data_IF_402011389827
#
_entry.id   IF_402011389827
#
_cell.length_a   1.000
_cell.length_b   1.000
_cell.length_c   1.000
_cell.angle_alpha   90.00
_cell.angle_beta   90.00
_cell.angle_gamma   90.00
#
_symmetry.space_group_name_H-M   'P 1'
#
loop_
_entity.id
_entity.type
_entity.pdbx_description
1 polymer ?
#
# COMPACT_ATOMS: atom_id res chain seq x y z
N UNK A 1 -8.27 7.96 -28.96
CA UNK A 1 -8.90 7.05 -27.57
C UNK A 1 -8.08 6.75 -26.71
N UNK A 2 -6.84 7.13 -26.73
CA UNK A 2 -6.36 6.78 -25.38
C UNK A 2 -6.72 8.23 -24.42
N UNK A 3 -6.81 9.76 -25.19
CA UNK A 3 -7.36 10.28 -23.95
C UNK A 3 -8.72 10.38 -23.61
N UNK A 4 -9.77 9.40 -24.14
CA UNK A 4 -11.44 9.07 -23.31
C UNK A 4 -10.79 8.17 -22.40
N UNK A 5 -9.76 7.23 -22.75
CA UNK A 5 -9.82 6.37 -21.44
C UNK A 5 -8.64 6.98 -19.75
N UNK A 6 -8.08 7.97 -20.26
CA UNK A 6 -7.99 8.27 -19.44
C UNK A 6 -8.36 9.41 -18.48
N UNK A 7 -9.07 10.37 -19.36
CA UNK A 7 -10.44 11.04 -18.26
C UNK A 7 -11.00 9.95 -17.60
N UNK A 8 -11.40 8.48 -18.41
CA UNK A 8 -12.34 7.84 -17.47
C UNK A 8 -11.69 7.20 -16.34
N UNK A 9 -10.17 6.59 -16.42
CA UNK A 9 -9.62 6.64 -15.44
C UNK A 9 -9.28 7.40 -14.11
N UNK A 10 -9.16 8.51 -14.99
CA UNK A 10 -8.91 9.64 -13.75
C UNK A 10 -10.06 9.97 -12.79
N UNK A 11 -11.48 9.80 -13.41
CA UNK A 11 -12.60 10.45 -12.60
C UNK A 11 -13.07 9.37 -12.36
N UNK A 12 -12.79 7.47 -12.41
CA UNK A 12 -12.58 6.37 -11.15
C UNK A 12 -12.03 6.70 -10.16
N UNK A 13 -10.79 7.08 -10.34
CA UNK A 13 -9.64 7.44 -9.44
C UNK A 13 -10.11 8.06 -8.34
N UNK A 14 -10.46 9.63 -9.16
CA UNK A 14 -10.64 10.18 -7.85
C UNK A 14 -12.16 9.97 -7.24
N UNK A 15 -12.84 9.79 -7.48
CA UNK A 15 -14.74 8.93 -7.08
C UNK A 15 -14.04 7.82 -6.10
N UNK A 16 -12.93 6.98 -6.35
CA UNK A 16 -12.63 6.41 -5.41
C UNK A 16 -11.86 6.33 -4.73
N UNK A 17 -10.97 7.51 -4.48
CA UNK A 17 -10.07 8.04 -3.85
C UNK A 17 -11.21 9.20 -2.90
N UNK A 18 -12.05 9.34 -3.07
CA UNK A 18 -13.10 9.91 -2.00
C UNK A 18 -13.58 9.43 -1.55
N UNK A 19 -14.15 7.57 -2.11
CA UNK A 19 -14.61 7.00 -0.98
C UNK A 19 -13.69 6.00 -0.50
N UNK A 20 -12.77 6.30 -0.35
CA UNK A 20 -11.59 5.58 0.44
C UNK A 20 -11.28 6.49 1.72
N UNK A 21 -11.05 7.66 1.31
CA UNK A 21 -11.16 8.67 2.31
C UNK A 21 -12.77 8.75 3.17
N UNK A 22 -13.77 8.56 2.85
CA UNK A 22 -14.55 8.41 3.84
C UNK A 22 -15.13 7.28 4.66
N UNK A 23 -14.58 6.26 3.40
CA UNK A 23 -14.81 4.72 4.26
C UNK A 23 -13.96 3.92 4.36
N UNK A 24 -13.21 4.33 5.57
CA UNK A 24 -11.19 3.77 5.76
C UNK A 24 -11.69 2.03 5.83
N UNK A 25 -12.18 1.90 7.12
CA UNK A 25 -12.54 0.53 7.59
C UNK A 25 -13.24 -0.39 6.02
N UNK A 26 -14.13 -0.11 5.35
CA UNK A 26 -14.86 -0.95 4.46
C UNK A 26 -13.63 -1.13 3.53
N UNK A 27 -12.97 0.02 2.97
CA UNK A 27 -11.27 0.38 1.92
C UNK A 27 -10.62 -0.92 2.53
N UNK A 28 -10.31 -1.16 3.75
CA UNK A 28 -9.46 -2.25 4.24
C UNK A 28 -9.46 -3.43 4.00
N UNK A 29 -10.90 -3.62 4.75
CA UNK A 29 -11.49 -5.08 4.75
C UNK A 29 -11.61 -5.23 2.81
N UNK A 30 -11.94 -4.64 2.31
CA UNK A 30 -11.96 -5.15 0.50
C UNK A 30 -10.36 -4.83 -0.20
N UNK A 31 -9.52 -4.42 0.52
CA UNK A 31 -7.98 -4.42 0.05
C UNK A 31 -7.65 -6.02 0.97
N UNK A 32 -7.87 -6.58 1.68
CA UNK A 32 -7.27 -7.46 2.42
C UNK A 32 -8.14 -8.91 1.70
N UNK A 33 -9.72 -8.44 1.61
CA UNK A 33 -10.34 -9.37 0.69
C UNK A 33 -9.60 -9.64 -0.91
N UNK A 34 -9.28 -8.78 -1.53
CA UNK A 34 -8.19 -8.86 -2.73
C UNK A 34 -6.96 -9.07 -2.59
N UNK A 35 -5.97 -9.40 -1.93
CA UNK A 35 -4.96 -9.73 -1.45
C UNK A 35 -5.07 -11.09 -0.94
N UNK A 36 -6.24 -11.33 -0.80
CA UNK A 36 -6.19 -13.10 0.15
C UNK A 36 -6.77 -13.86 -1.72
N UNK A 37 -7.34 -13.21 -2.70
CA UNK A 37 -8.09 -13.63 -3.66
C UNK A 37 -6.36 -14.10 -4.47
N UNK A 38 -5.26 -12.75 -4.35
CA UNK A 38 -4.12 -12.36 -5.16
C UNK A 38 -3.12 -13.81 -4.48
N UNK A 39 -2.85 -13.86 -3.38
CA UNK A 39 -2.15 -14.91 -2.65
C UNK A 39 -2.64 -16.36 -2.80
N UNK A 40 -4.13 -16.74 -3.28
CA UNK A 40 -4.56 -18.12 -3.72
C UNK A 40 -4.14 -18.04 -5.37
N UNK A 41 -4.77 -17.17 -6.02
CA UNK A 41 -4.08 -17.43 -7.46
C UNK A 41 -2.55 -17.59 -7.94
N UNK A 42 -1.84 -17.10 -6.91
CA UNK A 42 -0.30 -16.75 -6.91
C UNK A 42 0.29 -18.23 -6.39
N UNK A 43 -0.56 -18.54 -5.66
CA UNK A 43 -0.07 -20.42 -4.87
C UNK A 43 -0.74 -21.43 -5.78
N UNK A 44 -1.82 -21.35 -6.70
CA UNK A 44 -1.88 -22.06 -8.18
C UNK A 44 -1.00 -21.51 -8.94
N UNK A 45 -0.55 -20.72 -9.58
CA UNK A 45 0.73 -20.49 -10.61
C UNK A 45 1.54 -21.34 -9.80
N UNK A 46 2.41 -21.09 -8.66
CA UNK A 46 3.47 -21.42 -8.33
C UNK A 46 3.38 -23.14 -8.40
N UNK A 47 2.51 -23.70 -7.42
CA UNK A 47 2.24 -24.87 -8.17
C UNK A 47 2.61 -25.90 -9.48
N UNK A 48 1.98 -24.73 -10.64
CA UNK A 48 1.69 -25.12 -11.81
C UNK A 48 3.03 -25.08 -12.01
N UNK A 49 3.62 -24.22 -11.92
CA UNK A 49 4.54 -23.94 -12.09
C UNK A 49 5.89 -24.43 -12.25
N UNK A 50 5.63 -25.10 -10.95
CA UNK A 50 6.44 -26.30 -10.20
C UNK A 50 6.60 -27.80 -11.06
N UNK A 51 5.08 -28.24 -11.17
CA UNK A 51 4.54 -28.91 -11.76
C UNK A 51 5.68 -29.31 -13.51
N UNK A 52 5.18 -28.33 -13.91
CA UNK A 52 5.37 -27.84 -15.64
C UNK A 52 7.48 -27.50 -15.55
N UNK A 53 7.75 -27.39 -14.65
CA UNK A 53 9.42 -27.36 -14.85
C UNK A 53 10.36 -28.30 -14.08
N UNK A 54 8.97 -29.25 -13.43
CA UNK A 54 9.40 -30.41 -12.28
C UNK A 54 10.62 -30.29 -11.65
N UNK A 55 10.85 -28.95 -10.86
CA UNK A 55 11.70 -28.53 -9.90
C UNK A 55 11.94 -29.47 -9.10
N UNK A 56 13.08 -29.69 -8.77
CA UNK A 56 13.68 -30.42 -7.32
C UNK A 56 14.60 -29.85 -6.94
N UNK A 57 14.48 -29.81 -5.07
CA UNK A 57 13.90 -30.31 -4.82
C UNK A 57 12.46 -29.91 -4.81
N UNK A 58 11.33 -29.85 -4.47
CA UNK A 58 10.23 -29.72 -3.87
C UNK A 58 9.85 -28.45 -2.91
N UNK A 59 9.25 -27.48 -3.01
CA UNK A 59 9.57 -26.66 -2.10
C UNK A 59 8.29 -27.09 -1.20
N UNK A 60 8.10 -27.78 -0.71
CA UNK A 60 6.75 -28.47 -0.07
C UNK A 60 6.74 -27.43 1.10
N UNK A 61 7.49 -26.67 1.32
CA UNK A 61 7.58 -25.91 3.29
C UNK A 61 6.86 -24.28 2.89
N UNK A 62 7.31 -23.75 1.49
CA UNK A 62 6.82 -22.35 1.31
C UNK A 62 5.32 -22.78 0.19
N UNK A 63 5.24 -23.97 -0.39
CA UNK A 63 3.89 -24.19 -0.58
C UNK A 63 2.72 -24.04 0.65
N UNK A 64 3.43 -24.86 1.81
CA UNK A 64 2.02 -24.93 2.46
C UNK A 64 2.09 -23.96 3.58
N UNK A 65 3.20 -22.80 3.82
CA UNK A 65 3.19 -21.80 4.12
C UNK A 65 2.12 -20.34 3.15
N UNK A 66 2.33 -20.30 1.68
CA UNK A 66 1.64 -19.45 0.90
C UNK A 66 0.09 -20.07 0.94
N UNK A 67 -0.22 -21.62 1.21
CA UNK A 67 -1.97 -21.97 1.07
C UNK A 67 -2.02 -21.85 2.68
N UNK A 68 -1.79 -21.74 3.64
CA UNK A 68 -2.40 -21.37 4.97
C UNK A 68 -2.38 -19.73 4.86
N UNK A 69 -1.37 -18.75 4.63
CA UNK A 69 -1.90 -17.37 4.45
C UNK A 69 -2.61 -16.80 3.40
N UNK A 70 -2.95 -17.57 2.36
CA UNK A 70 -4.17 -17.71 1.41
C UNK A 70 -5.40 -17.65 2.37
N UNK A 71 -5.44 -18.81 2.79
CA UNK A 71 -6.69 -18.87 3.66
C UNK A 71 -7.42 -18.30 5.29
N UNK A 72 -5.65 -17.97 5.44
CA UNK A 72 -5.82 -17.00 6.65
C UNK A 72 -6.41 -15.86 6.13
N UNK A 73 -5.82 -15.14 5.21
CA UNK A 73 -6.02 -13.63 4.96
C UNK A 73 -7.65 -14.04 4.80
N UNK A 74 -8.30 -14.84 3.50
CA UNK A 74 -9.47 -14.91 3.25
C UNK A 74 -10.44 -15.34 4.18
N UNK A 75 -10.10 -15.83 5.22
CA UNK A 75 -10.99 -16.65 6.26
C UNK A 75 -11.36 -15.05 7.25
N UNK A 76 -10.09 -14.83 7.76
CA UNK A 76 -10.29 -13.51 8.96
C UNK A 76 -9.71 -12.50 7.80
N UNK A 77 -10.39 -11.45 7.62
CA UNK A 77 -10.03 -10.34 6.48
C UNK A 77 -9.48 -8.96 7.99
N UNK A 78 -9.95 -9.23 8.82
CA UNK A 78 -9.28 -8.36 10.11
C UNK A 78 -8.01 -8.67 10.01
N UNK A 79 -7.74 -9.94 10.54
CA UNK A 79 -6.35 -10.25 10.97
C UNK A 79 -5.34 -9.60 9.76
N UNK A 80 -5.88 -9.63 8.16
CA UNK A 80 -5.15 -9.42 7.30
C UNK A 80 -4.74 -7.57 7.19
N UNK A 81 -6.50 -7.09 8.08
CA UNK A 81 -6.02 -5.57 8.47
C UNK A 81 -4.62 -5.34 8.62
N UNK A 82 -4.65 -6.28 10.24
CA UNK A 82 -4.14 -5.28 11.52
C UNK A 82 -2.94 -5.91 10.75
N UNK A 83 -2.20 -6.80 9.94
CA UNK A 83 -0.73 -7.13 9.32
C UNK A 83 -0.71 -6.14 9.04
N UNK A 84 -1.46 -5.54 7.71
CA UNK A 84 -0.66 -4.43 7.08
C UNK A 84 -0.44 -3.00 7.85
N UNK A 85 -1.52 -2.88 9.15
CA UNK A 85 -1.36 -1.72 10.13
C UNK A 85 0.06 -2.07 10.51
N UNK A 86 0.00 -3.34 10.92
CA UNK A 86 1.38 -3.08 11.87
C UNK A 86 2.67 -2.59 10.66
N UNK A 87 2.75 -3.52 9.35
CA UNK A 87 3.57 -3.12 8.66
C UNK A 87 3.85 -1.46 8.22
N UNK A 88 2.88 -1.12 7.94
CA UNK A 88 2.43 0.75 7.99
C UNK A 88 3.52 1.03 9.01
N UNK A 89 2.91 1.06 10.02
CA UNK A 89 3.55 1.29 11.33
C UNK A 89 5.17 0.80 11.57
N UNK A 90 5.20 0.04 10.82
CA UNK A 90 7.13 -0.18 11.29
C UNK A 90 7.85 0.68 10.51
N UNK A 91 7.10 0.31 9.07
CA UNK A 91 7.63 1.74 8.18
C UNK A 91 8.13 2.72 8.00
N UNK A 92 6.45 3.47 8.62
CA UNK A 92 6.61 4.98 8.98
C UNK A 92 8.06 5.37 10.11
N UNK A 93 8.39 4.46 11.07
CA UNK A 93 9.17 4.59 12.38
C UNK A 93 10.76 4.48 11.65
N UNK A 94 10.59 3.47 10.69
CA UNK A 94 12.20 3.43 9.89
C UNK A 94 12.47 4.42 9.48
N UNK A 95 11.71 4.80 8.69
CA UNK A 95 11.54 6.25 7.75
C UNK A 95 12.08 6.85 8.70
N UNK A 96 11.00 7.56 9.76
CA UNK A 96 11.68 8.62 10.50
C UNK A 96 13.11 8.34 11.30
N UNK A 97 13.44 6.91 11.06
CA UNK A 97 14.59 6.76 12.04
C UNK A 97 15.91 7.58 10.68
N UNK A 98 15.76 7.10 9.55
CA UNK A 98 15.91 6.97 8.47
C UNK A 98 16.36 8.52 7.95
N UNK A 99 15.19 9.34 8.07
CA UNK A 99 15.45 10.70 8.32
C UNK A 99 16.20 11.30 9.31
N UNK A 100 15.81 11.42 10.52
CA UNK A 100 17.00 11.76 11.67
C UNK A 100 18.47 11.50 11.35
N UNK A 101 18.38 10.79 11.22
CA UNK A 101 19.99 9.97 10.50
C UNK A 101 20.42 10.54 9.65
N UNK A 102 19.97 11.12 8.38
CA UNK A 102 20.40 11.82 7.76
C UNK A 102 20.42 13.30 8.34
N UNK A 103 19.51 14.10 8.77
CA UNK A 103 19.25 15.13 9.43
C UNK A 103 20.75 15.77 10.09
N UNK A 104 21.08 14.63 11.21
CA UNK A 104 22.22 14.44 12.27
C UNK A 104 23.54 14.22 11.09
N UNK A 105 23.61 14.24 9.73
CA UNK A 105 25.09 13.94 9.66
C UNK A 105 25.07 15.23 8.85
N UNK A 106 23.79 15.68 7.87
CA UNK A 106 24.29 16.60 7.05
C UNK A 106 23.62 17.77 7.50
N UNK A 107 23.33 18.23 8.40
CA UNK A 107 23.19 19.24 9.40
C UNK A 107 21.39 19.57 9.38
N UNK A 108 20.69 20.50 10.12
CA UNK A 108 19.37 20.63 10.48
C UNK A 108 19.37 21.64 8.91
N UNK A 109 20.02 22.93 8.30
CA UNK A 109 19.49 23.78 7.73
C UNK A 109 19.40 23.51 5.77
N UNK A 110 19.58 22.51 5.99
CA UNK A 110 19.98 21.69 4.60
C UNK A 110 18.38 20.83 4.42
N UNK A 111 18.52 20.40 5.68
CA UNK A 111 17.77 19.05 6.04
C UNK A 111 16.10 19.32 6.79
N UNK A 112 15.51 19.97 6.92
CA UNK A 112 15.10 21.32 7.57
C UNK A 112 13.65 20.33 7.76
N UNK A 113 12.89 20.07 6.01
CA UNK A 113 11.91 19.60 5.56
C UNK A 113 11.96 17.77 5.74
N UNK A 114 12.96 17.46 6.31
CA UNK A 114 13.25 15.82 6.41
C UNK A 114 13.28 15.51 7.97
N UNK A 115 13.53 16.53 8.81
CA UNK A 115 13.43 16.53 10.17
C UNK A 115 11.69 16.96 10.44
N UNK A 116 10.96 17.54 9.58
CA UNK A 116 9.58 17.84 10.69
C UNK A 116 8.98 16.49 10.03
N UNK A 117 9.32 16.09 8.68
CA UNK A 117 8.52 14.32 8.35
C UNK A 117 8.65 13.66 9.15
N UNK A 118 10.22 13.41 10.06
CA UNK A 118 10.73 12.68 10.81
C UNK A 118 9.88 12.91 11.65
N UNK A 119 9.99 14.16 12.58
CA UNK A 119 9.14 14.37 14.32
C UNK A 119 7.20 13.88 13.56
N UNK A 120 7.06 14.52 12.51
CA UNK A 120 5.48 13.88 12.47
C UNK A 120 5.27 12.24 12.39
N UNK A 121 6.64 11.51 11.73
CA UNK A 121 6.22 10.15 11.90
C UNK A 121 6.61 9.09 12.72
N UNK A 122 7.14 9.82 13.45
CA UNK A 122 7.03 9.37 15.03
C UNK A 122 6.09 9.55 15.86
N UNK A 123 5.55 11.28 15.87
CA UNK A 123 4.22 11.46 16.56
C UNK A 123 3.02 10.46 15.88
N UNK A 124 2.77 10.18 14.85
CA UNK A 124 1.79 9.22 14.36
C UNK A 124 1.91 8.18 14.32
N UNK A 125 3.85 7.50 14.41
CA UNK A 125 4.03 5.99 14.64
C UNK A 125 3.63 5.31 15.96
N UNK A 126 4.14 6.34 16.62
CA UNK A 126 4.04 6.09 18.58
C UNK A 126 1.89 5.67 18.46
N UNK A 127 1.53 7.33 18.17
CA UNK A 127 -0.03 6.99 18.56
C UNK A 127 -0.68 5.86 17.97
N UNK A 128 -0.35 5.25 16.26
CA UNK A 128 -0.78 4.09 15.54
C UNK A 128 -0.37 3.31 16.28
N UNK A 129 0.87 3.02 16.87
CA UNK A 129 1.51 2.02 17.86
C UNK A 129 0.25 1.37 19.36
N UNK A 130 -0.55 2.47 19.44
CA UNK A 130 -1.35 2.07 20.68
C UNK A 130 -3.16 2.06 20.33
N UNK A 131 -3.13 2.57 19.22
CA UNK A 131 -4.46 3.10 18.56
C UNK A 131 -4.40 2.46 17.46
N UNK A 132 -4.67 1.79 16.89
CA UNK A 132 -5.05 0.79 15.34
C UNK A 132 -5.93 1.16 14.99
N UNK A 133 -7.37 1.70 15.16
CA UNK A 133 -8.14 2.65 14.51
C UNK A 133 -7.77 3.93 14.13
N UNK A 134 -7.24 4.68 14.88
CA UNK A 134 -6.36 5.53 14.41
C UNK A 134 -5.13 5.75 13.37
N UNK A 135 -4.80 4.48 13.08
CA UNK A 135 -3.83 4.46 12.57
C UNK A 135 -4.32 3.74 10.98
N UNK A 136 -5.85 2.87 11.08
CA UNK A 136 -6.29 2.71 9.80
C UNK A 136 -6.97 4.03 9.31
N UNK A 137 -7.64 5.23 10.00
CA UNK A 137 -7.78 6.11 9.91
C UNK A 137 -6.85 6.76 8.82
N UNK A 138 -5.75 7.09 9.37
CA UNK A 138 -4.58 7.91 8.73
C UNK A 138 -4.27 7.44 7.59
N UNK A 139 -3.91 6.09 7.59
CA UNK A 139 -3.32 5.63 6.43
C UNK A 139 -4.53 5.17 5.23
N UNK A 140 -5.45 5.31 5.29
CA UNK A 140 -6.40 5.30 4.65
C UNK A 140 -6.43 6.81 3.94
N UNK A 141 -6.57 7.85 4.94
CA UNK A 141 -6.40 9.09 4.36
C UNK A 141 -5.15 9.81 3.56
N UNK A 142 -3.92 8.68 3.78
CA UNK A 142 -2.74 9.18 3.05
C UNK A 142 -3.00 8.13 1.73
N UNK A 143 -3.25 7.31 1.63
CA UNK A 143 -3.87 6.64 0.23
C UNK A 143 -4.61 7.05 -0.74
N UNK A 144 -5.81 7.29 0.13
CA UNK A 144 -6.55 8.38 -0.56
C UNK A 144 -6.10 9.74 -1.59
N UNK A 145 -5.48 10.49 -0.62
CA UNK A 145 -4.72 11.49 -1.23
C UNK A 145 -3.86 10.97 -2.43
N UNK A 146 -3.07 9.98 -2.47
CA UNK A 146 -2.38 9.30 -3.54
C UNK A 146 -3.15 8.82 -4.42
N UNK A 147 -4.26 8.25 -4.21
CA UNK A 147 -5.33 7.88 -5.68
C UNK A 147 -5.97 8.83 -6.03
N UNK A 148 -6.42 10.11 -5.47
CA UNK A 148 -7.13 10.98 -5.87
C UNK A 148 -5.92 12.13 -6.99
N UNK A 149 -5.06 12.31 -6.33
CA UNK A 149 -3.35 12.63 -7.08
C UNK A 149 -2.95 11.76 -8.47
N UNK A 150 -3.48 10.67 -8.47
CA UNK A 150 -2.83 9.37 -9.58
C UNK A 150 -3.94 9.85 -10.24
N UNK A 151 -5.47 10.02 -9.78
CA UNK A 151 -6.45 10.28 -11.16
C UNK A 151 -6.54 11.47 -11.63
N UNK A 152 -6.08 12.95 -11.16
CA UNK A 152 -5.35 14.21 -11.39
C UNK A 152 -4.39 14.28 -12.21
N UNK A 153 -3.30 13.17 -12.06
CA UNK A 153 -2.28 12.80 -12.99
C UNK A 153 -2.70 12.81 -14.07
N UNK A 154 -3.64 11.40 -14.48
CA UNK A 154 -4.58 10.58 -15.72
C UNK A 154 -5.37 12.06 -16.16
N UNK A 155 -5.97 12.48 -15.63
CA UNK A 155 -6.93 14.21 -15.89
C UNK A 155 -5.68 14.57 -16.75
N UNK A 156 -5.01 15.03 -16.59
CA UNK A 156 -3.53 16.23 -16.87
C UNK A 156 -2.87 15.45 -18.11
N UNK A 157 -2.66 14.54 -17.79
CA UNK A 157 -2.15 13.90 -18.71
C UNK A 157 -3.14 13.38 -20.48
N UNK A 158 -4.20 13.94 -20.21
CA UNK A 158 -5.58 13.81 -21.46
C UNK A 158 -5.43 15.03 -21.84
N UNK A 159 -4.88 15.96 -20.86
CA UNK A 159 -5.36 17.26 -21.75
C UNK A 159 -3.45 17.94 -22.06
N UNK A 160 -2.89 17.62 -21.62
CA UNK A 160 -1.38 18.00 -21.91
C UNK A 160 -1.08 16.90 -22.59
N UNK A 161 -1.16 17.35 -24.41
CA UNK A 161 -0.02 16.87 -25.05
C UNK A 161 1.18 16.85 -24.82
N UNK A 162 1.70 15.25 -24.45
CA UNK A 162 3.24 15.45 -24.01
C UNK A 162 3.70 14.79 -25.30
N UNK A 163 4.62 16.06 -26.32
CA UNK A 163 5.40 15.25 -27.62
C UNK A 163 6.09 14.69 -27.03
N UNK A 164 6.37 13.35 -26.67
CA UNK A 164 7.43 12.92 -26.95
C UNK A 164 8.27 12.67 -27.95
N UNK A 165 9.24 13.54 -28.35
CA UNK A 165 10.12 13.76 -29.25
C UNK A 165 11.13 12.30 -28.79
#
# INVERSE_FOLDING_TARGET
MTRFWNVLFGIVFILFGIYMWNNPTETFITYSFYLGILYVIWTIITIFYILKRKIRPVPYGNIIVSIIISIAILALPMFSVAIVLWTFIIIFLISAIYYLRNVIKNGLKSHLLQFILACIAVIYGVIMLFNPIVAGNTIAKILSFFVIMNGISYILSSIIDVEIE
#
